data_IF_641785172261
#
_entry.id   IF_641785172261
#
_cell.length_a   1.000
_cell.length_b   1.000
_cell.length_c   1.000
_cell.angle_alpha   90.00
_cell.angle_beta   90.00
_cell.angle_gamma   90.00
#
_symmetry.space_group_name_H-M   'P 1'
#
loop_
_entity.id
_entity.type
_entity.pdbx_description
1 polymer ?
#
# COMPACT_ATOMS: atom_id res chain seq x y z
N UNK A 1 -4.85 26.02 -5.03
CA UNK A 1 -4.78 25.14 -5.81
C UNK A 1 -4.96 23.86 -4.78
N UNK A 2 -5.85 23.97 -3.56
CA UNK A 2 -6.98 23.27 -3.66
C UNK A 2 -8.18 22.53 -3.35
N UNK A 3 -8.87 23.68 -4.36
CA UNK A 3 -10.06 23.58 -4.78
C UNK A 3 -10.40 22.32 -5.47
N UNK A 4 -9.52 21.85 -6.20
CA UNK A 4 -10.08 20.14 -6.97
C UNK A 4 -10.34 18.96 -5.83
N UNK A 5 -9.89 18.74 -4.50
CA UNK A 5 -10.19 17.82 -3.95
C UNK A 5 -10.94 18.21 -2.16
N UNK A 6 -12.18 17.96 -2.01
CA UNK A 6 -12.84 18.07 -1.07
C UNK A 6 -11.91 17.64 0.06
N UNK A 7 -12.50 18.02 1.27
CA UNK A 7 -12.11 17.74 2.32
C UNK A 7 -12.38 16.81 3.19
N UNK A 8 -13.84 16.17 2.72
CA UNK A 8 -13.86 14.68 2.75
C UNK A 8 -12.72 13.46 2.11
N UNK A 9 -12.75 13.95 1.01
CA UNK A 9 -11.62 12.88 0.58
C UNK A 9 -10.10 13.00 1.04
N UNK A 10 -9.75 13.84 1.50
CA UNK A 10 -8.84 14.49 2.00
C UNK A 10 -8.32 13.79 3.69
N UNK A 11 -9.87 13.78 4.43
CA UNK A 11 -9.87 12.96 5.73
C UNK A 11 -10.04 11.40 5.24
N UNK A 12 -10.30 10.84 4.16
CA UNK A 12 -10.43 9.54 3.79
C UNK A 12 -9.14 8.78 3.23
N UNK A 13 -8.32 9.65 2.99
CA UNK A 13 -6.91 9.60 2.17
C UNK A 13 -5.64 9.20 3.80
N UNK A 14 -6.14 10.16 4.28
CA UNK A 14 -5.65 10.25 5.69
C UNK A 14 -5.94 8.78 6.82
N UNK A 15 -6.89 8.60 6.87
CA UNK A 15 -7.65 7.40 7.60
C UNK A 15 -7.26 6.11 6.33
N UNK A 16 -7.04 6.39 5.15
CA UNK A 16 -6.31 5.20 4.33
C UNK A 16 -4.64 4.88 4.97
N UNK A 17 -3.98 6.19 5.06
CA UNK A 17 -2.75 5.78 5.77
C UNK A 17 -2.59 5.51 7.04
N UNK A 18 -3.53 6.40 8.17
CA UNK A 18 -3.60 5.33 9.33
C UNK A 18 -3.47 4.02 9.63
N UNK A 19 -5.01 3.96 8.60
CA UNK A 19 -5.14 2.13 8.33
C UNK A 19 -4.07 1.20 7.80
N UNK A 20 -3.28 1.74 6.88
CA UNK A 20 -1.76 1.10 6.58
C UNK A 20 -0.96 1.42 7.55
N UNK A 21 -0.28 2.40 8.27
CA UNK A 21 0.55 2.79 9.00
C UNK A 21 0.23 1.41 10.48
N UNK A 22 -0.79 1.77 10.83
CA UNK A 22 -1.16 0.72 12.31
C UNK A 22 -1.28 -0.12 12.13
N UNK A 23 -2.19 -1.23 10.93
CA UNK A 23 -2.38 -2.61 10.27
C UNK A 23 -0.99 -2.95 10.18
N UNK A 24 0.19 -2.17 9.45
CA UNK A 24 1.59 -3.31 9.35
C UNK A 24 2.52 -2.82 10.37
N UNK A 25 2.16 -1.67 11.38
CA UNK A 25 2.66 -1.73 12.63
C UNK A 25 2.24 -2.84 13.51
N UNK A 26 1.33 -3.45 13.73
CA UNK A 26 0.75 -4.44 14.47
C UNK A 26 1.21 -5.82 13.87
N UNK A 27 1.21 -5.62 12.55
CA UNK A 27 1.26 -7.44 11.94
C UNK A 27 2.99 -7.75 11.66
N UNK A 28 3.21 -6.40 10.87
CA UNK A 28 4.31 -6.55 10.51
C UNK A 28 5.87 -6.41 11.43
N UNK A 29 5.39 -5.28 12.49
CA UNK A 29 6.78 -4.59 12.87
C UNK A 29 6.96 -5.63 14.24
N UNK A 30 6.14 -5.94 15.07
CA UNK A 30 6.77 -6.96 16.18
C UNK A 30 7.85 -8.18 15.42
N UNK A 31 7.39 -8.11 14.21
CA UNK A 31 8.39 -9.48 13.45
C UNK A 31 9.59 -8.77 13.68
N UNK A 32 9.64 -7.71 13.45
CA UNK A 32 11.09 -6.87 12.95
C UNK A 32 11.91 -6.53 14.11
N UNK A 33 11.20 -6.27 15.06
CA UNK A 33 11.76 -5.72 16.38
C UNK A 33 12.14 -6.86 17.06
N UNK A 34 11.40 -8.01 17.40
CA UNK A 34 11.45 -8.90 17.95
C UNK A 34 11.39 -10.04 16.77
N UNK A 35 12.77 -10.39 15.99
CA UNK A 35 12.40 -11.36 14.73
C UNK A 35 12.83 -12.68 15.44
N UNK A 36 12.29 -14.27 14.92
CA UNK A 36 12.41 -14.99 15.59
C UNK A 36 14.18 -15.65 15.08
N UNK A 37 14.57 -14.79 13.89
CA UNK A 37 15.96 -14.84 13.33
C UNK A 37 16.42 -14.11 12.68
N UNK A 38 17.70 -13.67 12.77
CA UNK A 38 18.37 -12.25 12.21
C UNK A 38 18.80 -12.76 10.67
N UNK A 39 18.76 -13.69 10.12
CA UNK A 39 19.42 -14.49 9.18
C UNK A 39 19.05 -13.60 8.21
N UNK A 40 19.28 -13.69 6.74
CA UNK A 40 18.72 -12.76 5.52
C UNK A 40 17.98 -13.69 4.91
N UNK A 41 16.64 -13.92 4.46
CA UNK A 41 16.00 -14.21 3.66
C UNK A 41 15.12 -13.90 3.08
N UNK A 42 13.97 -14.09 1.62
CA UNK A 42 13.30 -13.02 1.38
C UNK A 42 12.40 -12.62 2.23
N UNK A 43 11.77 -13.51 3.49
CA UNK A 43 10.93 -12.50 4.28
C UNK A 43 11.52 -11.46 4.98
N UNK A 44 12.51 -11.44 5.17
CA UNK A 44 13.29 -10.24 6.17
C UNK A 44 13.42 -9.35 5.26
N UNK A 45 13.60 -9.26 3.79
CA UNK A 45 13.37 -8.64 2.63
C UNK A 45 11.79 -8.01 2.70
N UNK A 46 10.82 -8.11 2.20
CA UNK A 46 9.69 -7.90 2.34
C UNK A 46 9.27 -7.59 3.95
N UNK A 47 9.36 -7.87 5.17
CA UNK A 47 9.49 -7.37 6.25
C UNK A 47 9.99 -6.26 6.33
N UNK A 48 11.19 -5.85 5.90
CA UNK A 48 11.60 -4.60 6.36
C UNK A 48 11.15 -3.54 4.94
N UNK A 49 10.52 -3.91 3.89
CA UNK A 49 10.08 -3.31 2.95
C UNK A 49 8.46 -3.05 3.39
N UNK A 50 7.62 -3.28 3.94
CA UNK A 50 6.63 -3.31 4.74
C UNK A 50 6.61 -2.65 5.89
N UNK A 51 7.61 -2.67 6.33
CA UNK A 51 7.86 -2.08 7.93
C UNK A 51 7.93 -0.65 7.04
N UNK A 52 9.23 -0.50 6.44
CA UNK A 52 9.71 1.15 5.81
C UNK A 52 8.15 1.68 5.19
N UNK A 53 7.62 0.92 4.66
CA UNK A 53 5.89 1.04 4.10
C UNK A 53 5.08 2.22 5.11
N UNK A 54 5.25 1.11 6.29
CA UNK A 54 4.40 1.71 7.27
C UNK A 54 5.13 3.28 8.25
N UNK A 55 6.21 3.30 7.88
CA UNK A 55 6.71 4.82 8.75
C UNK A 55 6.89 5.63 7.73
N UNK A 56 6.40 5.44 6.49
CA UNK A 56 6.45 6.48 5.28
C UNK A 56 4.67 6.72 4.91
N UNK A 57 3.83 5.88 5.36
CA UNK A 57 2.59 5.77 5.46
C UNK A 57 1.86 6.94 6.43
N UNK A 58 2.95 7.68 7.57
CA UNK A 58 2.85 8.41 8.18
C UNK A 58 2.62 9.53 7.95
N UNK A 59 3.83 9.77 7.12
CA UNK A 59 3.73 10.85 6.31
C UNK A 59 2.64 11.24 5.24
N UNK A 60 2.03 10.45 4.84
CA UNK A 60 0.78 10.60 4.45
C UNK A 60 -0.17 11.47 5.11
N UNK A 61 -0.26 10.96 6.80
CA UNK A 61 -1.31 12.26 7.72
C UNK A 61 -0.90 13.47 7.17
N UNK A 62 0.08 13.60 6.94
CA UNK A 62 0.28 14.97 7.38
C UNK A 62 0.47 15.69 5.61
N UNK A 63 0.39 14.82 4.98
CA UNK A 63 0.63 15.68 3.52
C UNK A 63 0.29 14.54 2.45
N UNK A 64 -1.26 14.31 2.79
CA UNK A 64 -1.86 12.73 1.82
C UNK A 64 -2.26 13.17 0.72
N UNK A 65 -2.03 14.34 -0.21
CA UNK A 65 -1.90 14.61 -1.75
C UNK A 65 -0.52 14.48 -2.41
N UNK A 66 0.71 15.05 -1.76
CA UNK A 66 1.99 14.52 -2.14
C UNK A 66 2.41 12.92 -2.07
N UNK A 67 1.92 12.01 -1.00
CA UNK A 67 1.92 10.85 -0.51
C UNK A 67 1.83 9.74 -1.53
N UNK A 68 0.24 10.44 -2.83
CA UNK A 68 0.07 9.21 -3.22
C UNK A 68 0.26 7.95 -3.97
N UNK A 69 1.55 8.50 -4.33
CA UNK A 69 2.78 7.33 -5.19
C UNK A 69 2.95 6.19 -4.14
N UNK A 70 2.44 6.61 -2.70
CA UNK A 70 2.69 5.11 -1.71
C UNK A 70 1.30 4.23 -2.22
N UNK A 71 0.01 5.02 -2.20
CA UNK A 71 -1.28 4.12 -2.28
C UNK A 71 -0.83 3.77 -3.54
N UNK A 72 -0.52 4.13 -4.94
CA UNK A 72 -0.32 3.78 -5.89
C UNK A 72 0.60 2.60 -5.91
N UNK A 73 1.62 2.97 -5.30
CA UNK A 73 2.79 1.27 -4.59
C UNK A 73 1.86 0.36 -4.23
N UNK A 74 1.55 1.03 -3.23
CA UNK A 74 0.59 0.02 -2.23
C UNK A 74 -0.55 -0.84 -3.25
N UNK A 75 -1.28 -0.35 -4.07
CA UNK A 75 -2.12 -1.12 -4.49
C UNK A 75 -1.76 -2.04 -5.47
N UNK A 76 -0.27 -1.75 -6.42
CA UNK A 76 0.48 -1.56 -7.87
C UNK A 76 0.72 -3.54 -7.16
N UNK A 77 1.16 -3.30 -5.87
CA UNK A 77 2.53 -4.59 -5.32
C UNK A 77 1.24 -5.62 -5.23
N UNK A 78 0.01 -5.19 -4.18
CA UNK A 78 -0.94 -6.13 -4.20
C UNK A 78 -1.87 -6.44 -5.06
N UNK A 79 -2.18 -5.99 -6.29
CA UNK A 79 -2.89 -6.05 -7.48
C UNK A 79 -1.48 -7.18 -8.22
N UNK A 80 -0.14 -6.99 -8.62
CA UNK A 80 1.07 -8.01 -8.55
C UNK A 80 0.87 -9.23 -8.02
N UNK A 81 0.82 -8.81 -6.39
CA UNK A 81 0.44 -10.57 -5.77
C UNK A 81 -0.75 -11.45 -6.04
N UNK A 82 -1.95 -10.69 -6.22
CA UNK A 82 -3.29 -11.26 -6.43
C UNK A 82 -3.24 -12.07 -7.56
N UNK A 83 -2.69 -11.26 -8.96
CA UNK A 83 -2.92 -12.11 -9.81
C UNK A 83 -1.47 -12.47 -10.36
N UNK A 84 -0.38 -12.85 -10.10
CA UNK A 84 0.83 -13.36 -10.55
C UNK A 84 0.72 -14.43 -9.74
N UNK A 85 0.73 -14.72 -7.83
CA UNK A 85 0.53 -15.57 -7.23
C UNK A 85 -0.52 -15.98 -6.54
N UNK A 86 -1.46 -15.20 -6.38
CA UNK A 86 -2.49 -15.87 -5.15
C UNK A 86 -3.56 -16.44 -6.26
N UNK A 87 -3.98 -15.98 -7.41
CA UNK A 87 -4.97 -16.97 -8.09
C UNK A 87 -4.47 -17.92 -8.98
N UNK A 88 -3.11 -18.16 -9.70
CA UNK A 88 -2.35 -19.42 -9.72
C UNK A 88 -2.55 -20.35 -8.60
N UNK A 89 -2.28 -19.89 -6.91
CA UNK A 89 -2.68 -20.76 -6.11
C UNK A 89 -3.60 -21.11 -5.87
N UNK A 90 -4.60 -20.47 -5.98
CA UNK A 90 -6.19 -20.67 -5.61
C UNK A 90 -6.41 -21.61 -6.69
N UNK A 91 -6.21 -21.52 -8.17
CA UNK A 91 -6.46 -22.60 -9.34
C UNK A 91 -5.69 -23.94 -9.12
N UNK A 92 -4.41 -24.54 -8.57
CA UNK A 92 -4.11 -25.19 -8.73
C UNK A 92 -3.98 -26.46 -7.35
N UNK A 93 -2.59 -25.83 -6.41
CA UNK A 93 -2.32 -26.38 -4.99
C UNK A 93 -3.15 -26.24 -4.04
N UNK A 94 -4.15 -24.88 -4.33
CA UNK A 94 -4.71 -24.47 -3.01
C UNK A 94 -4.13 -23.45 -2.47
N UNK A 95 -4.59 -22.60 -1.75
CA UNK A 95 -4.24 -21.72 -0.23
C UNK A 95 -3.81 -21.83 0.75
N UNK A 96 -2.67 -22.00 1.57
CA UNK A 96 -2.54 -22.47 2.79
C UNK A 96 -3.41 -21.33 3.93
N UNK A 97 -3.07 -21.67 4.47
CA UNK A 97 -3.32 -20.71 6.16
C UNK A 97 -2.79 -18.90 5.75
N UNK A 98 -1.29 -19.05 5.37
CA UNK A 98 -0.90 -17.79 5.02
C UNK A 98 -1.16 -17.36 4.04
N UNK A 99 -1.47 -18.09 2.65
CA UNK A 99 -1.61 -17.60 1.48
C UNK A 99 -3.28 -16.85 1.72
N UNK A 100 -4.25 -17.49 2.34
CA UNK A 100 -5.53 -16.94 2.47
C UNK A 100 -5.57 -15.95 3.27
N UNK A 101 -4.81 -15.43 4.13
CA UNK A 101 -4.72 -14.35 4.95
C UNK A 101 -4.14 -13.05 4.33
N UNK A 102 -2.92 -13.57 3.14
CA UNK A 102 -2.43 -12.62 2.32
C UNK A 102 -3.27 -12.12 1.46
N UNK A 103 -3.98 -13.09 0.88
CA UNK A 103 -4.97 -12.54 -0.06
C UNK A 103 -5.84 -11.78 0.35
N UNK A 104 -6.40 -12.11 1.80
CA UNK A 104 -7.48 -11.25 2.18
C UNK A 104 -7.06 -10.20 2.79
N UNK A 105 -6.21 -9.94 3.46
CA UNK A 105 -5.15 -8.35 3.35
C UNK A 105 -5.02 -7.63 2.11
N UNK A 106 -4.76 -8.38 0.88
CA UNK A 106 -4.22 -7.24 -0.39
C UNK A 106 -6.04 -7.42 -1.36
N UNK A 107 -6.94 -8.01 -1.00
CA UNK A 107 -7.64 -8.10 -1.41
C UNK A 107 -8.77 -6.87 -0.83
N UNK A 108 -8.55 -6.91 0.62
CA UNK A 108 -9.28 -5.48 1.36
C UNK A 108 -8.44 -4.29 0.97
N UNK A 109 -7.30 -4.36 0.35
CA UNK A 109 -6.10 -2.95 0.10
C UNK A 109 -6.84 -2.49 -1.34
N UNK A 110 -6.89 -3.84 -2.71
CA UNK A 110 -7.25 -3.19 -3.39
C UNK A 110 -8.56 -3.07 -3.85
N UNK A 111 -9.42 -2.92 -2.63
CA UNK A 111 -10.67 -2.57 -2.31
C UNK A 111 -10.72 -1.64 -2.02
N UNK A 112 -10.32 -1.01 -0.90
CA UNK A 112 -10.04 0.12 -0.36
C UNK A 112 -9.43 1.21 -0.92
N UNK A 113 -7.99 0.93 -1.35
CA UNK A 113 -7.30 2.50 -2.36
C UNK A 113 -7.76 3.00 -3.17
N UNK A 114 -8.13 1.98 -4.18
CA UNK A 114 -9.28 2.59 -5.15
C UNK A 114 -9.96 3.65 -5.05
N UNK A 115 -11.06 3.38 -3.68
CA UNK A 115 -12.58 3.58 -3.34
C UNK A 115 -11.86 5.41 -2.57
N UNK A 116 -10.37 5.43 -2.06
CA UNK A 116 -9.94 6.74 -1.60
C UNK A 116 -9.30 7.63 -2.41
N UNK A 117 -8.97 6.60 -3.70
CA UNK A 117 -8.05 7.70 -4.31
C UNK A 117 -8.74 8.66 -5.27
N UNK A 118 -8.48 9.62 -5.28
CA UNK A 118 -9.24 11.10 -5.90
C UNK A 118 -8.75 10.91 -7.33
N UNK A 119 -9.15 9.77 -8.06
CA UNK A 119 -8.76 9.66 -9.15
C UNK A 119 -8.78 10.77 -10.33
N UNK A 120 -9.81 11.74 -10.73
CA UNK A 120 -9.56 12.88 -11.17
C UNK A 120 -8.54 13.45 -10.67
N UNK A 121 -7.93 13.72 -9.82
CA UNK A 121 -6.38 14.73 -9.20
C UNK A 121 -5.45 13.75 -9.99
N UNK A 122 -5.40 12.31 -9.56
CA UNK A 122 -4.31 11.49 -10.12
C UNK A 122 -4.09 11.59 -11.99
N UNK A 123 -4.93 11.56 -12.47
CA UNK A 123 -5.21 11.93 -14.38
C UNK A 123 -4.74 12.88 -14.71
N UNK A 124 -5.33 13.91 -13.86
CA UNK A 124 -4.44 15.45 -14.10
C UNK A 124 -3.05 15.84 -14.19
N UNK A 125 -3.32 14.74 -12.83
CA UNK A 125 -1.16 15.51 -12.16
C UNK A 125 -0.53 14.18 -12.69
N UNK A 126 -0.53 13.16 -12.51
CA UNK A 126 0.69 11.61 -12.69
C UNK A 126 0.77 11.53 -14.58
N UNK A 127 -0.55 11.82 -14.97
CA UNK A 127 -0.64 11.24 -16.52
C UNK A 127 -0.52 12.69 -17.95
N UNK A 128 -1.33 13.89 -16.97
CA UNK A 128 -1.73 15.04 -17.93
C UNK A 128 -0.27 16.41 -17.50
N UNK A 129 0.03 16.11 -16.79
CA UNK A 129 0.75 17.15 -16.28
C UNK A 129 2.26 16.86 -17.51
N UNK A 130 3.13 18.10 -17.47
CA UNK A 130 4.24 17.54 -18.65
C UNK A 130 5.10 17.30 -17.62
N UNK A 131 5.90 16.85 -17.73
CA UNK A 131 6.99 15.75 -17.18
C UNK A 131 8.02 17.41 -16.77
N UNK A 132 8.44 17.05 -15.73
CA UNK A 132 9.88 17.66 -15.22
C UNK A 132 11.23 17.85 -16.36
N UNK A 133 11.49 18.91 -17.07
CA UNK A 133 12.49 18.44 -17.73
C UNK A 133 13.71 18.03 -17.46
N UNK A 134 13.99 17.31 -18.19
CA UNK A 134 15.54 16.00 -17.99
C UNK A 134 16.49 16.63 -18.24
N UNK A 135 16.82 18.11 -17.68
CA UNK A 135 17.62 19.06 -18.51
C UNK A 135 18.74 18.33 -19.18
#
# INVERSE_FOLDING_TARGET
MSEEVSLFRLYLLRAMYLLIAVGLGITIWPSIIAPASVVANPGSVVRSLLGALALVALLGLRYPLQMLPLLIFELLWKVIWIVAFALPMWAGPGLDAYARESLFACAMGVVLVPLVLPWRYLYRHYVRTPSARWA
#
